data_IF_501335496317
#
_entry.id   IF_501335496317
#
_cell.length_a   1.000
_cell.length_b   1.000
_cell.length_c   1.000
_cell.angle_alpha   90.00
_cell.angle_beta   90.00
_cell.angle_gamma   90.00
#
_symmetry.space_group_name_H-M   'P 1'
#
loop_
_entity.id
_entity.type
_entity.pdbx_description
1 polymer ?
#
# COMPACT_ATOMS: atom_id res chain seq x y z
N UNK A 1 -15.10 8.87 31.67
CA UNK A 1 -15.56 8.38 31.42
C UNK A 1 -14.32 8.12 30.15
N UNK A 2 -14.06 7.67 29.31
CA UNK A 2 -13.02 6.68 28.40
C UNK A 2 -12.65 7.85 27.29
N UNK A 3 -11.90 8.63 26.66
CA UNK A 3 -11.82 9.04 25.42
C UNK A 3 -12.38 8.96 24.15
N UNK A 4 -12.30 9.45 22.99
CA UNK A 4 -12.85 8.53 21.54
C UNK A 4 -11.69 7.49 21.25
N UNK A 5 -10.32 8.47 21.71
CA UNK A 5 -9.27 7.01 21.10
C UNK A 5 -9.53 5.66 21.98
N UNK A 6 -9.77 5.88 22.98
CA UNK A 6 -9.98 4.52 23.75
C UNK A 6 -11.44 3.61 23.41
N UNK A 7 -12.13 4.22 23.27
CA UNK A 7 -13.27 3.56 22.69
C UNK A 7 -12.91 3.33 21.23
N UNK A 8 -11.92 4.05 20.76
CA UNK A 8 -11.86 3.23 19.12
C UNK A 8 -11.01 2.08 19.15
N UNK A 9 -9.81 2.46 20.22
CA UNK A 9 -8.81 0.86 20.38
C UNK A 9 -9.66 -0.37 21.48
N UNK A 10 -10.68 0.06 21.64
CA UNK A 10 -11.34 -1.15 22.17
C UNK A 10 -12.59 -2.01 21.27
N UNK A 11 -13.69 -0.90 20.96
CA UNK A 11 -14.57 -1.43 20.04
C UNK A 11 -14.21 -1.51 18.75
N UNK A 12 -13.69 -1.02 17.79
CA UNK A 12 -12.50 -0.73 16.94
C UNK A 12 -13.71 0.01 15.50
N UNK A 13 -14.07 0.89 16.10
CA UNK A 13 -15.44 1.74 15.35
C UNK A 13 -15.98 2.95 15.61
N UNK A 14 -16.33 3.85 15.18
CA UNK A 14 -16.77 5.16 15.60
C UNK A 14 -17.67 5.48 14.56
N UNK A 15 -18.79 6.45 14.81
CA UNK A 15 -19.36 7.03 14.17
C UNK A 15 -18.69 8.26 12.82
N UNK A 16 -19.34 8.31 12.04
CA UNK A 16 -18.57 9.47 10.87
C UNK A 16 -17.91 10.71 12.31
N UNK A 17 -19.15 11.12 13.14
CA UNK A 17 -19.29 12.06 13.65
C UNK A 17 -17.73 11.94 14.69
N UNK A 18 -17.83 10.99 15.47
CA UNK A 18 -17.01 11.15 16.41
C UNK A 18 -15.31 10.61 15.50
N UNK A 19 -15.67 10.38 14.47
CA UNK A 19 -13.86 10.21 13.97
C UNK A 19 -13.95 11.67 13.14
N UNK A 20 -15.23 12.65 12.79
CA UNK A 20 -14.63 13.73 12.64
C UNK A 20 -14.41 14.95 13.87
N UNK A 21 -14.58 14.49 15.20
CA UNK A 21 -14.29 15.19 16.23
C UNK A 21 -13.09 14.75 16.67
N UNK A 22 -12.23 13.34 16.18
CA UNK A 22 -10.98 13.07 16.40
C UNK A 22 -10.38 14.22 15.50
N UNK A 23 -10.47 14.25 14.41
CA UNK A 23 -9.75 15.18 13.73
C UNK A 23 -9.64 16.64 13.48
N UNK A 24 -11.27 17.33 14.47
CA UNK A 24 -11.04 18.62 15.00
C UNK A 24 -9.96 18.48 16.28
N UNK A 25 -9.88 17.54 17.00
CA UNK A 25 -9.44 17.92 18.27
C UNK A 25 -8.12 16.90 18.46
N UNK A 26 -7.22 16.82 17.72
CA UNK A 26 -6.23 15.46 17.12
C UNK A 26 -5.38 15.47 18.82
N UNK A 27 -5.12 14.08 18.85
CA UNK A 27 -4.15 13.75 20.51
C UNK A 27 -2.89 12.96 19.83
N UNK A 28 -2.84 13.20 18.84
CA UNK A 28 -1.22 12.21 17.89
C UNK A 28 -0.36 12.10 19.29
N UNK A 29 -0.25 11.89 20.15
CA UNK A 29 1.00 11.65 21.25
C UNK A 29 0.13 10.52 21.66
N UNK A 30 -1.37 10.50 22.37
CA UNK A 30 -1.82 9.49 23.02
C UNK A 30 -2.71 8.13 22.15
N UNK A 31 -2.83 8.43 20.53
CA UNK A 31 -3.26 7.98 19.52
C UNK A 31 -1.82 6.99 19.32
N UNK A 32 -0.63 7.76 19.17
CA UNK A 32 0.78 6.88 18.69
C UNK A 32 1.17 6.27 19.50
N UNK A 33 1.11 6.26 20.96
CA UNK A 33 0.71 5.54 21.97
C UNK A 33 0.00 4.26 22.17
N UNK A 34 -0.80 4.37 21.82
CA UNK A 34 -2.08 3.34 21.77
C UNK A 34 -2.08 2.53 20.57
N UNK A 35 -1.79 2.89 19.52
CA UNK A 35 -1.26 2.52 18.20
C UNK A 35 0.13 1.48 18.40
N UNK A 36 1.48 1.65 18.87
CA UNK A 36 2.25 1.36 18.99
C UNK A 36 2.28 0.05 19.56
N UNK A 37 1.40 0.33 20.99
CA UNK A 37 1.02 -0.99 21.72
C UNK A 37 0.11 -1.91 21.25
N UNK A 38 -0.87 -1.59 19.90
CA UNK A 38 -1.35 -2.70 19.59
C UNK A 38 -0.32 -3.40 18.59
N UNK A 39 0.09 -1.87 17.75
CA UNK A 39 0.74 -3.08 16.89
C UNK A 39 1.96 -3.69 17.37
N UNK A 40 3.19 -3.75 18.69
CA UNK A 40 4.03 -4.67 18.89
C UNK A 40 3.30 -5.82 19.91
N UNK A 41 1.71 -6.00 20.14
CA UNK A 41 1.17 -6.78 20.71
C UNK A 41 0.79 -7.95 19.49
N UNK A 42 0.63 -7.17 17.97
CA UNK A 42 0.27 -8.26 16.72
C UNK A 42 1.26 -8.60 16.13
N UNK A 43 2.34 -7.62 15.91
CA UNK A 43 3.91 -7.97 15.33
C UNK A 43 5.03 -8.02 16.15
N UNK A 44 5.40 -7.64 17.53
CA UNK A 44 6.36 -7.34 17.95
C UNK A 44 7.04 -6.73 17.80
N UNK A 45 8.29 -6.60 17.34
CA UNK A 45 9.43 -5.78 17.09
C UNK A 45 9.78 -5.74 15.16
N UNK A 46 9.04 -6.66 14.93
CA UNK A 46 8.98 -6.90 13.82
C UNK A 46 8.34 -5.70 12.32
N UNK A 47 8.84 -5.04 11.29
CA UNK A 47 9.12 -4.57 10.58
C UNK A 47 9.33 -5.34 8.55
N UNK A 48 8.17 -5.37 7.88
CA UNK A 48 7.85 -5.80 7.10
C UNK A 48 8.60 -5.34 5.70
N UNK A 49 9.83 -6.11 5.02
CA UNK A 49 10.08 -5.37 3.81
C UNK A 49 9.89 -6.00 2.51
N UNK A 50 8.99 -4.49 2.37
CA UNK A 50 8.30 -5.46 0.80
C UNK A 50 8.87 -4.42 -0.22
N UNK A 51 9.27 -5.32 -1.50
CA UNK A 51 10.40 -5.05 -2.50
C UNK A 51 8.95 -4.18 -3.61
N UNK A 52 9.14 -3.40 -4.21
CA UNK A 52 8.24 -2.54 -5.21
C UNK A 52 9.12 -2.96 -6.51
N UNK A 53 8.61 -3.28 -7.24
CA UNK A 53 8.62 -3.12 -8.64
C UNK A 53 7.67 -2.90 -9.54
N UNK A 54 7.79 -1.16 -10.04
CA UNK A 54 7.12 -0.85 -10.83
C UNK A 54 7.29 -1.25 -11.97
N UNK A 55 6.32 -2.12 -12.93
CA UNK A 55 6.63 -3.04 -14.03
C UNK A 55 6.57 -2.42 -15.55
N UNK A 56 5.54 -0.88 -15.11
CA UNK A 56 5.48 -0.46 -16.31
C UNK A 56 5.04 1.24 -15.83
N UNK A 57 5.84 2.09 -16.86
CA UNK A 57 5.26 3.36 -16.34
C UNK A 57 3.98 4.16 -17.71
N UNK A 58 3.47 3.07 -18.40
CA UNK A 58 2.33 2.73 -19.30
C UNK A 58 0.85 2.99 -18.18
N UNK A 59 0.25 4.09 -18.87
CA UNK A 59 -1.00 3.83 -18.13
C UNK A 59 -2.28 4.39 -19.51
N UNK A 60 -3.18 3.19 -19.76
CA UNK A 60 -4.16 3.70 -20.02
C UNK A 60 -5.08 4.95 -20.06
N UNK A 61 -4.83 5.48 -18.99
CA UNK A 61 -6.00 6.42 -18.47
C UNK A 61 -5.62 8.02 -18.24
N UNK A 62 -6.28 8.87 -18.42
CA UNK A 62 -5.83 10.15 -18.40
C UNK A 62 -6.30 11.32 -16.26
N UNK A 63 -6.07 9.80 -15.96
CA UNK A 63 -6.45 10.58 -14.38
C UNK A 63 -6.13 11.97 -13.83
N UNK A 64 -6.89 13.10 -13.44
CA UNK A 64 -6.27 14.40 -13.38
C UNK A 64 -4.80 14.65 -12.76
N UNK A 65 -5.08 13.82 -11.46
CA UNK A 65 -3.98 13.39 -10.26
C UNK A 65 -3.26 12.66 -10.48
N UNK A 66 -3.07 11.55 -11.32
CA UNK A 66 -2.12 10.66 -11.14
C UNK A 66 -0.94 11.39 -12.27
N UNK A 67 0.46 11.25 -11.73
CA UNK A 67 1.37 11.77 -12.50
C UNK A 67 1.91 10.54 -13.27
N UNK A 68 1.48 9.36 -13.48
CA UNK A 68 1.39 8.24 -14.65
C UNK A 68 0.37 8.97 -15.79
N UNK A 69 -0.51 9.48 -15.33
CA UNK A 69 -1.19 9.58 -16.70
C UNK A 69 -1.18 9.62 -17.54
N UNK A 70 -2.00 8.82 -18.61
CA UNK A 70 -1.35 8.74 -20.47
C UNK A 70 -1.34 10.68 -21.26
N UNK A 71 -1.40 11.67 -20.65
CA UNK A 71 -1.26 12.79 -21.42
C UNK A 71 0.60 13.22 -20.29
N UNK A 72 0.55 12.86 -19.55
CA UNK A 72 2.39 13.35 -19.07
C UNK A 72 2.92 12.76 -19.78
N UNK A 73 4.34 13.81 -19.86
CA UNK A 73 5.52 13.95 -21.13
C UNK A 73 6.55 13.66 -20.31
N UNK A 74 6.87 12.08 -19.99
CA UNK A 74 8.38 12.09 -19.68
C UNK A 74 8.71 10.28 -20.48
N UNK A 75 10.07 9.93 -20.46
CA UNK A 75 9.95 9.06 -21.29
C UNK A 75 9.79 7.46 -20.40
N UNK A 76 8.52 7.05 -21.40
CA UNK A 76 8.03 5.68 -20.51
C UNK A 76 8.90 4.24 -21.12
N UNK A 77 8.50 3.41 -20.48
CA UNK A 77 8.88 2.16 -20.25
C UNK A 77 8.07 0.75 -19.95
N UNK A 78 8.26 -0.08 -20.24
CA UNK A 78 7.94 -1.73 -19.93
C UNK A 78 8.50 -2.89 -19.65
N UNK A 79 8.28 -3.24 -18.67
CA UNK A 79 9.60 -4.38 -18.03
C UNK A 79 9.14 -5.52 -19.03
N UNK A 80 10.00 -6.30 -19.39
CA UNK A 80 9.64 -7.57 -19.99
C UNK A 80 9.68 -8.73 -18.58
N UNK A 81 9.03 -9.75 -18.91
CA UNK A 81 9.01 -10.79 -17.53
C UNK A 81 10.39 -11.00 -16.89
N UNK A 82 11.42 -10.59 -17.95
CA UNK A 82 12.47 -11.61 -17.50
C UNK A 82 13.21 -10.43 -16.91
N UNK A 83 12.82 -9.49 -17.32
CA UNK A 83 13.34 -8.17 -15.98
C UNK A 83 13.10 -8.03 -14.37
N UNK A 84 11.95 -8.67 -14.84
CA UNK A 84 11.09 -8.63 -13.60
C UNK A 84 11.59 -9.71 -12.52
N UNK A 85 11.92 -10.79 -13.49
CA UNK A 85 12.18 -12.00 -12.79
C UNK A 85 13.44 -11.47 -11.55
N UNK A 86 14.44 -10.74 -13.15
CA UNK A 86 16.03 -10.52 -12.43
C UNK A 86 15.88 -9.40 -11.26
N UNK A 87 15.00 -8.47 -11.15
CA UNK A 87 14.39 -7.78 -10.06
C UNK A 87 14.35 -8.37 -8.71
N UNK A 88 13.55 -9.50 -8.89
CA UNK A 88 13.26 -10.39 -7.95
C UNK A 88 14.57 -11.52 -7.33
N UNK A 89 15.20 -11.64 -8.38
CA UNK A 89 16.68 -12.54 -7.93
C UNK A 89 17.46 -11.23 -6.82
N UNK A 90 17.43 -10.02 -7.45
CA UNK A 90 18.09 -9.63 -6.93
C UNK A 90 17.79 -9.26 -5.33
N UNK A 91 16.73 -8.82 -5.42
CA UNK A 91 15.49 -8.77 -4.13
C UNK A 91 16.01 -10.06 -3.43
N UNK A 92 15.80 -10.95 -3.62
CA UNK A 92 15.85 -12.11 -2.75
C UNK A 92 17.30 -12.39 -2.41
N UNK A 93 18.34 -11.82 -3.28
CA UNK A 93 19.55 -12.16 -2.57
C UNK A 93 20.08 -11.29 -1.27
N UNK A 94 18.85 -10.13 -1.33
CA UNK A 94 19.10 -8.75 -0.21
C UNK A 94 17.84 -9.11 0.97
N UNK A 95 17.41 -10.41 1.20
CA UNK A 95 16.34 -10.93 1.75
C UNK A 95 15.14 -10.22 1.80
N UNK A 96 15.05 -9.68 0.66
CA UNK A 96 13.71 -9.15 0.47
C UNK A 96 12.44 -10.44 0.14
N UNK A 97 11.12 -10.82 0.97
CA UNK A 97 10.10 -11.70 0.93
C UNK A 97 9.15 -11.37 0.35
N UNK A 98 8.95 -10.13 -0.06
CA UNK A 98 7.69 -9.84 -0.66
C UNK A 98 7.56 -8.77 -1.55
N UNK A 99 7.15 -9.52 -2.89
CA UNK A 99 7.07 -8.62 -4.17
C UNK A 99 5.77 -7.76 -4.55
N UNK A 100 5.78 -6.39 -4.52
CA UNK A 100 4.81 -5.90 -5.13
C UNK A 100 5.10 -5.57 -6.80
N UNK A 101 4.32 -6.15 -7.41
CA UNK A 101 4.11 -5.73 -8.93
C UNK A 101 3.25 -4.50 -9.13
N UNK A 102 3.46 -3.64 -9.92
CA UNK A 102 2.83 -2.29 -9.63
C UNK A 102 2.92 -1.53 -11.11
N UNK A 103 1.82 -1.22 -11.76
CA UNK A 103 1.63 -0.43 -12.79
C UNK A 103 0.09 0.54 -13.25
N UNK A 104 0.12 1.53 -14.01
CA UNK A 104 -1.39 1.37 -14.06
C UNK A 104 -2.08 0.55 -15.12
N UNK A 105 -3.20 0.12 -15.57
CA UNK A 105 -3.53 -0.62 -16.60
C UNK A 105 -3.05 -0.48 -17.55
N UNK A 106 -2.07 -1.38 -18.10
CA UNK A 106 -1.22 -1.79 -19.44
C UNK A 106 -1.63 -2.98 -20.07
N UNK A 107 -2.54 -2.47 -21.61
CA UNK A 107 -2.86 -3.77 -22.22
C UNK A 107 -1.73 -4.62 -22.77
N UNK A 108 -0.39 -4.61 -22.40
CA UNK A 108 0.54 -5.38 -22.88
C UNK A 108 0.58 -6.66 -21.97
N UNK A 109 0.51 -6.64 -20.47
CA UNK A 109 0.10 -7.20 -19.68
C UNK A 109 -1.15 -8.19 -19.46
N UNK A 110 -0.88 -8.71 -20.70
CA UNK A 110 -2.33 -10.04 -20.40
C UNK A 110 -2.11 -10.86 -18.98
N UNK A 111 -3.35 -11.15 -18.91
CA UNK A 111 -3.49 -12.60 -17.81
C UNK A 111 -2.56 -13.96 -18.16
N UNK A 112 -2.38 -14.30 -19.37
CA UNK A 112 -1.67 -15.09 -19.77
C UNK A 112 -0.39 -14.86 -18.95
N UNK A 113 0.46 -13.49 -19.69
CA UNK A 113 1.50 -13.48 -19.56
C UNK A 113 1.68 -13.07 -18.07
N UNK A 114 1.01 -12.38 -17.30
CA UNK A 114 1.25 -12.42 -15.66
C UNK A 114 0.85 -13.87 -14.74
N UNK A 115 -0.25 -14.74 -15.59
CA UNK A 115 -0.50 -16.03 -14.87
C UNK A 115 0.90 -16.91 -14.90
N UNK A 116 1.69 -16.75 -16.38
CA UNK A 116 3.22 -17.28 -16.60
C UNK A 116 4.14 -16.47 -15.86
N UNK A 117 4.27 -15.53 -15.74
CA UNK A 117 4.98 -14.71 -14.55
C UNK A 117 5.19 -14.92 -13.42
N UNK A 118 3.79 -15.07 -12.30
CA UNK A 118 3.65 -15.43 -11.19
C UNK A 118 3.52 -16.97 -10.89
N UNK A 119 3.43 -17.81 -11.84
CA UNK A 119 4.05 -19.43 -11.56
C UNK A 119 5.54 -19.52 -11.46
N UNK A 120 6.34 -18.73 -12.11
CA UNK A 120 7.55 -18.47 -12.24
C UNK A 120 8.50 -17.86 -11.11
N UNK A 121 7.48 -17.08 -10.38
CA UNK A 121 8.34 -16.48 -9.45
C UNK A 121 7.62 -17.08 -7.87
N UNK A 122 6.84 -18.14 -8.28
CA UNK A 122 6.21 -19.48 -7.27
C UNK A 122 7.27 -20.40 -7.13
N UNK A 123 7.46 -20.76 -8.25
CA UNK A 123 8.23 -22.07 -8.53
C UNK A 123 10.06 -21.47 -7.72
N UNK A 124 10.53 -20.25 -8.41
CA UNK A 124 11.89 -19.67 -7.97
C UNK A 124 12.14 -19.30 -7.10
N UNK A 125 11.13 -18.28 -5.99
CA UNK A 125 11.24 -18.13 -4.87
C UNK A 125 9.59 -18.27 -3.53
N UNK A 126 9.76 -19.75 -3.63
CA UNK A 126 9.47 -20.65 -2.30
C UNK A 126 8.79 -19.93 -1.17
N UNK A 127 7.90 -19.46 -0.79
CA UNK A 127 7.62 -18.81 0.60
C UNK A 127 7.26 -17.46 0.46
N UNK A 128 7.73 -16.42 -0.93
CA UNK A 128 7.58 -15.42 -0.95
C UNK A 128 6.12 -14.81 -1.13
N UNK A 129 5.72 -13.24 -0.45
CA UNK A 129 4.27 -12.73 -0.67
C UNK A 129 4.80 -12.14 -2.04
N UNK A 130 3.90 -12.41 -3.06
CA UNK A 130 3.59 -11.73 -4.46
C UNK A 130 2.54 -11.10 -4.16
N UNK A 131 2.43 -9.53 -4.08
CA UNK A 131 1.16 -8.28 -4.55
C UNK A 131 1.42 -7.96 -5.52
N UNK A 132 -0.01 -7.71 -6.36
CA UNK A 132 -0.19 -6.71 -7.36
C UNK A 132 -0.81 -5.85 -7.22
N UNK A 133 -0.67 -4.50 -8.07
CA UNK A 133 -1.24 -3.50 -8.05
C UNK A 133 -1.35 -2.61 -9.54
N UNK A 134 -2.40 -3.56 -10.30
CA UNK A 134 -2.18 -3.31 -12.10
C UNK A 134 -3.54 -2.83 -12.17
N UNK A 135 -4.13 -1.79 -11.46
CA UNK A 135 -5.16 -1.30 -11.45
C UNK A 135 -6.55 -2.29 -11.41
N UNK A 136 -7.58 -1.55 -11.88
CA UNK A 136 -8.56 -2.59 -12.09
C UNK A 136 -9.11 -3.62 -13.08
N UNK A 137 -9.67 -4.52 -12.94
CA UNK A 137 -9.50 -5.56 -13.65
C UNK A 137 -10.95 -6.27 -13.28
N UNK A 138 -10.93 -7.20 -14.49
CA UNK A 138 -12.74 -8.31 -14.57
C UNK A 138 -12.22 -9.14 -13.33
N UNK A 139 -12.79 -9.37 -12.91
CA UNK A 139 -13.50 -10.50 -11.63
C UNK A 139 -12.40 -12.24 -12.05
N UNK A 140 -13.14 -12.18 -13.39
CA UNK A 140 -12.52 -13.57 -13.87
C UNK A 140 -10.99 -13.30 -14.19
N UNK A 141 -10.51 -11.83 -14.59
CA UNK A 141 -9.15 -11.78 -14.95
C UNK A 141 -8.46 -12.01 -13.18
N UNK A 142 -8.76 -11.54 -12.02
CA UNK A 142 -8.22 -11.13 -10.73
C UNK A 142 -8.47 -12.67 -10.28
N UNK A 143 -9.23 -13.39 -10.28
CA UNK A 143 -9.23 -15.14 -10.30
C UNK A 143 -8.04 -16.15 -10.77
N UNK A 144 -7.74 -15.43 -12.27
CA UNK A 144 -6.53 -16.37 -13.12
C UNK A 144 -5.47 -15.37 -12.37
N UNK A 145 -5.17 -14.50 -11.95
CA UNK A 145 -3.67 -14.27 -11.28
C UNK A 145 -3.74 -14.73 -10.21
N UNK A 146 -5.26 -14.73 -9.58
CA UNK A 146 -4.85 -15.79 -7.88
C UNK A 146 -5.05 -17.15 -7.79
N UNK A 147 -5.62 -17.71 -8.87
CA UNK A 147 -5.29 -19.36 -8.90
C UNK A 147 -3.81 -19.05 -9.63
N UNK A 148 -3.03 -18.59 -10.39
CA UNK A 148 -1.48 -18.36 -10.82
C UNK A 148 -0.74 -18.60 -9.20
N UNK A 149 -1.02 -17.89 -8.06
CA UNK A 149 -0.79 -18.03 -7.09
C UNK A 149 0.14 -16.28 -6.66
N UNK A 150 -1.22 -15.42 -7.32
CA UNK A 150 -0.81 -13.89 -6.15
C UNK A 150 -1.67 -13.75 -5.29
N UNK A 151 -0.92 -13.51 -4.06
CA UNK A 151 -1.55 -13.74 -2.77
C UNK A 151 -2.27 -12.85 -2.25
N UNK A 152 -2.05 -11.08 -2.75
CA UNK A 152 -2.02 -9.79 -2.64
C UNK A 152 -2.83 -8.77 -3.96
N UNK A 153 -3.93 -7.97 -3.46
CA UNK A 153 -4.16 -7.41 -4.63
C UNK A 153 -4.11 -5.66 -3.86
N UNK A 154 -3.67 -4.74 -4.42
CA UNK A 154 -3.79 -3.63 -3.82
C UNK A 154 -4.85 -2.80 -4.73
N UNK A 155 -5.76 -2.04 -4.92
CA UNK A 155 -6.45 -1.14 -4.71
C UNK A 155 -7.08 -0.27 -4.26
N UNK A 156 -6.32 1.22 -4.35
CA UNK A 156 -6.85 2.12 -3.76
C UNK A 156 -7.76 2.89 -3.80
N UNK A 157 -8.78 2.82 -3.09
CA UNK A 157 -10.20 3.79 -3.45
C UNK A 157 -10.18 5.42 -3.74
N UNK A 158 -8.76 5.63 -3.49
CA UNK A 158 -8.22 6.81 -3.61
C UNK A 158 -9.46 8.14 -2.59
N UNK A 159 -10.55 7.86 -2.80
CA UNK A 159 -11.23 9.12 -1.75
C UNK A 159 -13.10 8.17 -1.76
N UNK A 160 -13.71 8.17 -0.42
CA UNK A 160 -14.75 7.99 -0.26
C UNK A 160 -15.70 9.21 -0.48
N UNK A 161 -15.23 10.29 -0.96
CA UNK A 161 -16.04 11.69 -2.07
C UNK A 161 -16.16 11.18 -3.00
N UNK A 162 -17.59 10.57 -3.82
CA UNK A 162 -17.70 10.28 -5.02
C UNK A 162 -17.53 11.64 -6.10
N UNK A 163 -18.11 12.41 -5.23
CA UNK A 163 -18.33 13.81 -6.60
C UNK A 163 -16.70 13.81 -7.03
N UNK A 164 -15.69 14.25 -6.09
CA UNK A 164 -14.43 14.53 -6.33
C UNK A 164 -13.80 13.04 -7.37
N UNK A 165 -14.03 12.06 -6.60
CA UNK A 165 -13.54 11.14 -7.63
C UNK A 165 -13.88 11.08 -8.94
N UNK A 166 -15.27 11.48 -9.45
CA UNK A 166 -15.93 11.11 -10.62
C UNK A 166 -15.18 12.71 -11.79
N UNK A 167 -15.12 13.74 -10.78
CA UNK A 167 -14.27 14.67 -11.49
C UNK A 167 -12.79 14.46 -11.75
N UNK A 168 -12.03 13.72 -11.62
CA UNK A 168 -10.53 13.66 -11.25
C UNK A 168 -10.22 12.34 -12.34
N UNK A 169 -11.38 11.22 -12.27
CA UNK A 169 -11.07 10.38 -13.50
C UNK A 169 -12.27 10.21 -14.46
N UNK A 170 -11.14 9.58 -15.64
CA UNK A 170 -12.08 9.42 -17.01
C UNK A 170 -13.52 8.38 -16.66
N UNK A 171 -14.49 8.79 -17.43
CA UNK A 171 -15.74 8.33 -17.58
C UNK A 171 -15.74 6.82 -17.42
N UNK A 172 -14.65 5.98 -17.72
CA UNK A 172 -14.72 4.61 -17.90
C UNK A 172 -14.32 4.15 -16.52
N UNK A 173 -13.55 5.21 -15.86
CA UNK A 173 -13.38 4.42 -14.29
C UNK A 173 -13.82 5.32 -13.08
N UNK A 174 -15.27 5.19 -13.37
CA UNK A 174 -15.95 5.63 -12.35
C UNK A 174 -16.29 5.20 -10.99
N UNK A 175 -16.41 5.84 -10.02
CA UNK A 175 -16.29 5.48 -8.34
C UNK A 175 -17.24 4.01 -8.12
N UNK A 176 -17.95 4.12 -8.62
CA UNK A 176 -18.89 2.82 -8.36
C UNK A 176 -18.40 1.47 -8.79
N UNK A 177 -17.51 1.47 -10.32
CA UNK A 177 -16.62 0.65 -10.87
C UNK A 177 -15.68 0.31 -9.89
N UNK A 178 -14.86 1.55 -9.28
CA UNK A 178 -13.74 0.66 -8.09
C UNK A 178 -14.09 0.70 -7.15
N UNK A 179 -15.33 0.64 -6.55
CA UNK A 179 -15.84 0.05 -5.41
C UNK A 179 -16.53 -1.71 -5.76
N UNK A 180 -17.00 -1.63 -7.25
CA UNK A 180 -17.49 -3.07 -7.69
C UNK A 180 -16.23 -3.78 -7.89
N UNK A 181 -15.02 -3.65 -8.36
CA UNK A 181 -13.44 -4.24 -8.54
C UNK A 181 -13.05 -4.71 -7.13
N UNK A 182 -13.04 -3.77 -5.68
CA UNK A 182 -12.64 -3.80 -5.03
C UNK A 182 -13.75 -4.94 -4.01
N UNK A 183 -14.89 -5.19 -4.15
CA UNK A 183 -15.96 -6.30 -3.98
C UNK A 183 -14.92 -7.87 -4.53
N UNK A 184 -14.64 -7.29 -5.71
CA UNK A 184 -14.51 -8.77 -6.36
C UNK A 184 -13.20 -8.93 -5.94
N UNK A 185 -12.14 -8.26 -5.41
CA UNK A 185 -10.90 -8.80 -4.79
C UNK A 185 -11.16 -9.77 -3.34
N UNK A 186 -12.16 -8.91 -3.02
CA UNK A 186 -12.60 -10.07 -1.89
C UNK A 186 -13.00 -11.38 -1.86
N UNK A 187 -14.01 -11.42 -2.99
CA UNK A 187 -14.84 -12.46 -3.16
C UNK A 187 -13.61 -13.20 -4.45
N UNK A 188 -12.94 -13.09 -4.50
CA UNK A 188 -11.76 -13.95 -5.20
C UNK A 188 -10.74 -14.52 -4.30
N UNK A 189 -10.83 -14.10 -2.98
CA UNK A 189 -10.22 -14.62 -1.71
C UNK A 189 -8.60 -14.12 -2.06
N UNK A 190 -8.55 -12.46 -2.37
CA UNK A 190 -7.49 -12.04 -2.01
C UNK A 190 -6.92 -11.76 -0.69
N UNK A 191 -5.80 -11.37 -0.42
CA UNK A 191 -5.47 -10.48 0.69
C UNK A 191 -5.79 -9.16 0.21
N UNK A 192 -6.71 -8.54 0.43
CA UNK A 192 -6.92 -6.93 -0.67
C UNK A 192 -6.82 -6.04 0.28
N UNK A 193 -5.66 -5.42 -0.34
CA UNK A 193 -4.99 -3.82 -0.20
C UNK A 193 -6.19 -2.78 -0.22
N UNK A 194 -6.17 -1.82 0.28
CA UNK A 194 -7.09 -0.55 0.19
C UNK A 194 -6.64 0.71 0.41
N UNK A 195 -6.74 1.98 -0.05
CA UNK A 195 -6.23 3.28 1.19
C UNK A 195 -6.76 4.27 -0.28
N UNK A 196 -6.43 5.49 0.50
CA UNK A 196 -6.71 6.72 -0.16
C UNK A 196 -5.73 8.10 -0.12
N UNK A 197 -5.89 9.16 -1.05
CA UNK A 197 -4.79 9.92 -1.01
C UNK A 197 -5.05 10.90 0.28
N UNK A 198 -4.06 11.51 0.41
CA UNK A 198 -4.22 12.30 1.92
C UNK A 198 -3.47 13.66 1.83
N UNK A 199 -4.21 14.51 1.22
CA UNK A 199 -3.95 15.64 1.25
C UNK A 199 -5.19 17.21 1.86
N UNK A 200 -5.23 18.10 1.54
CA UNK A 200 -6.08 19.26 1.74
C UNK A 200 -7.42 18.47 2.29
N UNK A 201 -7.99 17.42 2.29
CA UNK A 201 -9.30 17.65 2.76
C UNK A 201 -9.66 17.78 4.37
N UNK A 202 -11.01 18.14 4.04
CA UNK A 202 -11.98 18.39 6.00
C UNK A 202 -11.34 17.52 6.68
N UNK A 203 -11.80 18.05 7.74
CA UNK A 203 -11.87 16.68 8.88
C UNK A 203 -12.77 15.80 8.43
N UNK A 204 -14.10 16.42 8.14
CA UNK A 204 -15.30 15.98 7.67
C UNK A 204 -14.97 14.85 6.13
N UNK A 205 -14.60 15.19 5.35
CA UNK A 205 -14.21 14.32 4.27
C UNK A 205 -13.05 13.06 4.88
N UNK A 206 -11.90 13.09 5.91
CA UNK A 206 -11.33 12.43 6.29
C UNK A 206 -11.97 11.28 7.17
N UNK A 207 -13.05 11.53 7.61
CA UNK A 207 -13.64 11.30 8.43
C UNK A 207 -14.28 10.19 8.04
N UNK A 208 -15.24 10.42 6.78
CA UNK A 208 -15.67 9.20 5.77
C UNK A 208 -14.59 8.43 5.46
N UNK A 209 -13.17 9.17 4.69
CA UNK A 209 -12.31 7.84 4.39
C UNK A 209 -11.99 6.75 5.80
N UNK A 210 -11.74 7.26 6.92
CA UNK A 210 -11.94 6.67 8.12
C UNK A 210 -13.07 5.62 8.11
N UNK A 211 -13.80 5.81 7.88
CA UNK A 211 -15.24 5.29 8.04
C UNK A 211 -15.07 4.09 7.06
N UNK A 212 -15.04 4.37 5.76
CA UNK A 212 -14.79 3.36 4.47
C UNK A 212 -14.11 2.65 4.73
N UNK A 213 -13.02 2.73 5.34
CA UNK A 213 -11.83 1.29 5.94
C UNK A 213 -12.38 0.53 6.70
N UNK A 214 -12.99 1.50 7.62
CA UNK A 214 -13.91 0.62 9.01
C UNK A 214 -14.28 -0.27 8.15
N UNK A 215 -15.69 -0.07 7.69
CA UNK A 215 -16.32 -0.63 7.04
C UNK A 215 -16.40 -1.81 6.02
N UNK A 216 -14.99 -1.21 5.12
CA UNK A 216 -15.06 -2.44 4.04
C UNK A 216 -13.54 -3.44 5.09
N UNK A 217 -13.27 -3.22 5.68
CA UNK A 217 -11.92 -4.10 6.78
C UNK A 217 -10.69 -4.60 5.64
N UNK A 218 -9.82 -4.04 5.20
CA UNK A 218 -8.81 -4.28 4.07
C UNK A 218 -7.63 -4.74 4.62
N UNK A 219 -7.30 -6.14 4.41
CA UNK A 219 -5.73 -6.50 5.08
C UNK A 219 -4.75 -6.14 4.73
N UNK A 220 -5.05 -5.17 4.09
CA UNK A 220 -3.80 -3.87 3.79
C UNK A 220 -4.38 -2.28 3.56
N UNK A 221 -3.13 -1.64 4.19
CA UNK A 221 -4.15 -0.34 3.84
C UNK A 221 -2.71 0.50 3.73
N UNK A 222 -2.22 1.30 2.09
CA UNK A 222 -1.77 2.17 1.96
C UNK A 222 -2.54 3.70 2.09
N UNK A 223 -1.66 4.74 2.49
CA UNK A 223 -1.92 5.95 2.70
C UNK A 223 -0.96 6.56 1.79
N UNK A 224 -1.71 7.27 0.46
CA UNK A 224 -1.00 8.07 -0.57
C UNK A 224 -0.69 9.70 -0.01
N UNK A 225 0.37 10.31 0.38
CA UNK A 225 0.48 11.53 0.79
C UNK A 225 0.29 12.79 -0.72
N UNK A 226 -0.67 13.56 -0.47
CA UNK A 226 -0.37 15.03 -1.55
C UNK A 226 -0.31 16.26 -1.12
N UNK A 227 1.24 16.24 -0.89
CA UNK A 227 2.00 17.47 -0.01
C UNK A 227 1.12 17.92 1.38
N UNK A 228 1.01 16.80 1.89
CA UNK A 228 0.56 16.17 3.16
C UNK A 228 1.49 17.15 4.74
N UNK A 229 1.09 17.27 5.64
CA UNK A 229 2.16 17.16 6.62
C UNK A 229 2.24 15.42 7.52
N UNK A 230 3.08 15.68 7.17
CA UNK A 230 3.85 14.17 8.01
C UNK A 230 3.12 13.85 9.34
N UNK A 231 3.21 14.53 10.23
CA UNK A 231 2.31 14.71 11.71
C UNK A 231 0.70 14.23 11.22
N UNK A 232 0.44 14.40 10.31
CA UNK A 232 -1.33 14.37 9.57
C UNK A 232 -1.09 12.94 9.41
N UNK A 233 -0.67 12.35 8.41
CA UNK A 233 -0.28 11.22 8.24
C UNK A 233 0.03 10.27 9.17
N UNK A 234 1.13 10.54 10.25
CA UNK A 234 1.35 9.69 11.20
C UNK A 234 -0.01 9.69 12.25
N UNK A 235 -0.68 10.36 12.03
CA UNK A 235 -1.98 10.54 13.22
C UNK A 235 -2.82 10.09 12.64
N UNK A 236 -3.13 9.61 11.68
CA UNK A 236 -4.34 9.05 10.53
C UNK A 236 -3.37 7.64 10.74
N UNK A 237 -2.39 7.41 10.40
CA UNK A 237 -1.56 5.91 10.58
C UNK A 237 -1.94 4.92 11.80
N UNK A 238 -2.00 5.96 12.87
CA UNK A 238 -2.64 5.65 14.64
C UNK A 238 -3.87 5.21 14.79
N UNK A 239 -4.71 5.89 14.06
CA UNK A 239 -6.22 5.86 13.93
C UNK A 239 -6.88 4.40 13.21
N UNK A 240 -5.57 4.39 12.13
CA UNK A 240 -5.98 3.15 11.34
C UNK A 240 -5.89 2.16 12.20
N UNK A 241 -4.65 1.97 12.93
CA UNK A 241 -4.22 1.16 13.70
C UNK A 241 -4.95 0.42 14.79
N UNK A 242 -5.71 1.70 15.64
CA UNK A 242 -6.57 1.23 16.44
C UNK A 242 -7.89 0.61 16.14
N UNK A 243 -8.25 1.18 15.06
CA UNK A 243 -9.94 0.19 13.92
C UNK A 243 -9.26 -1.20 13.52
N UNK A 244 -8.08 -1.02 12.84
CA UNK A 244 -7.64 -2.34 12.04
C UNK A 244 -6.15 -2.97 12.59
N UNK A 245 -6.00 -4.03 13.86
CA UNK A 245 -5.31 -4.26 14.48
C UNK A 245 -4.40 -4.80 13.64
N UNK A 246 -5.09 -5.48 12.88
CA UNK A 246 -4.40 -7.22 12.00
C UNK A 246 -3.79 -6.96 10.60
N UNK A 247 -4.20 -5.26 10.30
CA UNK A 247 -3.79 -5.05 9.12
C UNK A 247 -2.51 -4.47 8.53
N UNK A 248 -1.84 -4.96 7.74
CA UNK A 248 -0.27 -4.50 6.98
C UNK A 248 -1.21 -2.62 6.45
N UNK A 249 -0.12 -2.17 7.98
CA UNK A 249 0.03 -0.45 7.35
C UNK A 249 1.30 -0.31 6.65
N UNK A 250 1.30 0.30 5.59
CA UNK A 250 2.25 0.77 4.74
C UNK A 250 2.84 2.09 5.44
N UNK A 251 3.99 2.32 5.27
CA UNK A 251 4.87 3.49 6.09
C UNK A 251 4.81 4.37 4.72
N UNK A 252 4.05 5.42 4.65
CA UNK A 252 4.22 6.04 3.12
C UNK A 252 6.03 6.52 2.57
N UNK A 253 6.87 6.89 3.89
CA UNK A 253 8.02 7.94 3.63
C UNK A 253 9.23 6.86 4.23
N UNK A 254 8.54 5.46 4.85
CA UNK A 254 9.46 4.53 5.43
C UNK A 254 10.68 5.44 6.55
N UNK A 255 10.01 6.33 7.70
CA UNK A 255 10.14 6.64 8.36
C UNK A 255 10.07 5.86 9.69
N UNK A 256 10.98 5.86 10.47
CA UNK A 256 10.56 5.39 12.22
C UNK A 256 9.13 6.09 12.75
N UNK A 257 9.06 7.26 12.64
CA UNK A 257 7.86 7.77 13.26
C UNK A 257 6.56 7.11 12.83
N UNK A 258 6.55 6.84 11.55
CA UNK A 258 5.39 6.21 10.64
C UNK A 258 5.55 4.73 11.90
N UNK A 259 6.19 4.11 11.66
CA UNK A 259 6.35 2.61 12.43
C UNK A 259 5.87 2.96 14.17
N UNK A 260 6.14 3.90 14.88
CA UNK A 260 6.08 4.25 15.98
C UNK A 260 4.11 4.61 15.89
N UNK A 261 3.69 5.17 14.53
CA UNK A 261 2.34 5.60 14.58
C UNK A 261 1.35 4.24 14.36
N UNK A 262 2.44 3.11 14.31
CA UNK A 262 1.47 1.98 14.02
C UNK A 262 1.99 1.22 12.88
N UNK A 263 2.74 1.69 11.85
CA UNK A 263 3.01 0.91 10.37
C UNK A 263 3.48 0.09 10.74
N UNK A 264 3.47 -1.42 9.97
CA UNK A 264 4.83 -2.33 10.11
C UNK A 264 4.45 -2.83 8.49
N UNK A 265 5.09 -1.88 7.51
CA UNK A 265 5.65 -2.65 6.55
C UNK A 265 6.19 -0.78 5.72
N UNK A 266 7.45 -1.24 5.92
CA UNK A 266 8.12 -0.55 4.60
C UNK A 266 8.74 -1.11 3.16
N UNK A 267 8.79 -0.08 2.03
CA UNK A 267 8.86 -0.46 0.53
C UNK A 267 10.58 0.09 0.09
N UNK A 268 10.82 -0.85 -0.33
CA UNK A 268 11.96 -0.70 -0.81
C UNK A 268 11.27 -0.36 -2.49
N UNK A 269 11.85 0.59 -3.49
CA UNK A 269 11.97 0.43 -4.98
C UNK A 269 13.18 -0.98 -5.75
N UNK A 270 12.80 -1.66 -6.43
CA UNK A 270 13.73 -2.31 -7.12
C UNK A 270 14.20 -2.00 -8.20
N UNK A 271 13.66 -1.20 -8.80
CA UNK A 271 13.75 -0.24 -10.18
C UNK A 271 15.20 0.11 -10.67
N UNK A 272 16.09 -0.51 -11.27
CA UNK A 272 17.37 0.15 -11.86
C UNK A 272 17.12 1.67 -12.02
N UNK A 273 18.31 2.24 -11.72
CA UNK A 273 18.34 4.25 -11.75
C UNK A 273 18.22 4.10 -13.29
N UNK A 274 18.12 3.29 -14.87
CA UNK A 274 18.31 3.98 -16.00
C UNK A 274 16.66 4.06 -15.76
N UNK A 275 15.66 3.96 -15.19
CA UNK A 275 14.19 4.12 -15.32
C UNK A 275 13.56 4.70 -14.71
N UNK A 276 13.24 5.89 -14.70
CA UNK A 276 12.73 7.05 -13.96
C UNK A 276 11.13 6.85 -13.97
N UNK A 277 10.36 6.22 -12.78
CA UNK A 277 8.71 6.15 -12.86
C UNK A 277 8.34 7.69 -11.53
N UNK A 278 6.80 8.20 -12.83
CA UNK A 278 6.71 9.43 -11.78
C UNK A 278 6.15 8.73 -10.25
N UNK A 279 5.93 7.73 -9.82
CA UNK A 279 5.83 7.59 -8.19
C UNK A 279 6.79 7.17 -7.41
N UNK A 280 7.91 7.14 -8.32
CA UNK A 280 8.56 6.37 -6.95
C UNK A 280 9.83 7.91 -6.44
N UNK A 281 9.24 8.64 -5.50
CA UNK A 281 9.72 9.34 -4.46
C UNK A 281 10.26 8.63 -3.36
N UNK A 282 10.75 7.23 -3.32
CA UNK A 282 11.49 6.44 -2.38
C UNK A 282 12.44 5.95 -3.05
N UNK A 283 13.43 5.62 -2.25
CA UNK A 283 14.80 5.42 -2.26
C UNK A 283 15.00 4.67 -3.50
N UNK A 284 15.93 4.76 -4.74
CA UNK A 284 15.78 3.96 -5.70
C UNK A 284 17.05 2.67 -5.45
N UNK A 285 16.91 1.63 -5.98
CA UNK A 285 17.62 0.77 -6.19
C UNK A 285 18.68 0.87 -7.09
N UNK A 286 19.55 1.38 -6.93
CA UNK A 286 20.98 1.20 -7.51
C UNK A 286 22.00 0.64 -7.50
N UNK A 287 21.78 -0.93 -6.96
CA UNK A 287 23.34 -1.65 -6.53
C UNK A 287 23.88 -1.37 -5.02
N UNK A 288 25.01 -0.70 -5.07
CA UNK A 288 26.01 -0.85 -3.93
C UNK A 288 24.84 0.27 -3.10
N UNK A 289 24.55 1.16 -3.83
CA UNK A 289 23.54 2.60 -3.06
C UNK A 289 23.07 2.26 -2.45
N UNK A 290 21.89 0.95 -3.12
CA UNK A 290 20.56 1.07 -1.99
C UNK A 290 20.82 -0.30 -0.99
N UNK A 291 22.00 -0.80 -0.74
CA UNK A 291 22.31 -1.86 0.29
C UNK A 291 22.20 -0.96 1.52
N UNK A 292 22.99 0.17 1.62
CA UNK A 292 23.52 1.69 1.97
C UNK A 292 22.02 1.94 2.55
N UNK A 293 21.31 2.13 1.42
CA UNK A 293 19.82 2.75 1.54
C UNK A 293 19.35 1.83 2.75
N UNK A 294 19.10 0.72 2.58
CA UNK A 294 18.39 -0.47 3.52
C UNK A 294 19.03 -0.74 4.68
N UNK A 295 20.65 -0.70 4.77
CA UNK A 295 21.33 -0.56 5.77
C UNK A 295 21.01 0.76 6.80
N UNK A 296 21.02 1.76 6.46
CA UNK A 296 20.37 3.01 6.60
C UNK A 296 18.93 2.97 7.37
N UNK A 297 18.12 2.44 6.73
CA UNK A 297 16.74 2.05 7.15
C UNK A 297 16.89 1.51 8.23
N UNK A 298 17.62 -0.13 8.19
CA UNK A 298 17.65 -1.05 9.41
C UNK A 298 18.22 -0.32 10.67
N UNK A 299 19.28 0.71 10.72
CA UNK A 299 19.68 1.34 11.99
C UNK A 299 18.70 2.08 12.27
N UNK A 300 18.28 3.31 11.49
CA UNK A 300 17.39 4.24 12.25
C UNK A 300 15.89 3.33 12.94
N UNK A 301 15.50 1.75 12.57
CA UNK A 301 14.31 1.73 12.78
C UNK A 301 15.13 0.60 14.17
N UNK A 302 15.99 0.13 14.68
CA UNK A 302 16.89 -0.21 15.83
C UNK A 302 16.66 0.75 16.65
N UNK A 303 16.91 2.04 16.28
CA UNK A 303 17.29 3.12 17.23
C UNK A 303 16.27 3.18 18.27
N UNK A 304 14.72 2.95 17.46
CA UNK A 304 13.30 3.33 17.71
C UNK A 304 12.93 1.49 18.20
N UNK A 305 14.29 0.35 18.69
CA UNK A 305 13.15 -0.56 19.12
C UNK A 305 12.41 -1.67 18.10
N UNK A 306 12.82 -1.37 16.75
CA UNK A 306 12.25 -2.12 15.73
C UNK A 306 13.20 -3.19 14.80
N UNK A 307 12.85 -3.94 13.94
CA UNK A 307 13.56 -4.81 13.10
C UNK A 307 13.29 -5.10 12.03
N UNK A 308 13.82 -4.87 11.01
CA UNK A 308 13.01 -5.70 9.10
C UNK A 308 13.42 -6.95 9.54
N UNK A 309 12.20 -7.70 9.49
CA UNK A 309 12.26 -9.09 9.62
C UNK A 309 12.62 -9.80 8.03
N UNK A 310 12.97 -10.62 7.81
CA UNK A 310 13.27 -11.45 6.43
C UNK A 310 12.01 -12.77 6.36
N UNK A 311 11.44 -12.67 7.10
CA UNK A 311 9.63 -13.26 7.13
C UNK A 311 8.84 -12.63 5.72
N UNK A 312 8.40 -13.16 5.08
CA UNK A 312 7.27 -12.59 4.40
C UNK A 312 5.98 -11.51 5.35
N UNK A 313 5.08 -10.57 5.04
CA UNK A 313 4.46 -10.42 5.70
C UNK A 313 3.45 -11.22 5.67
N UNK A 314 2.75 -11.32 6.80
CA UNK A 314 1.51 -12.10 7.37
C UNK A 314 0.88 -12.89 6.66
N UNK A 315 0.61 -13.85 5.88
CA UNK A 315 -0.77 -14.14 5.29
C UNK A 315 -1.85 -15.12 5.77
N UNK A 316 -2.63 -14.49 6.18
CA UNK A 316 -3.98 -15.75 6.56
C UNK A 316 -4.82 -16.06 5.23
N UNK A 317 -4.69 -16.83 4.85
CA UNK A 317 -5.31 -17.78 4.27
C UNK A 317 -6.29 -18.85 4.79
#
# INVERSE_FOLDING_TARGET
MGTLLDKLSRDRWLTTAEYEKLLLEPQPELAGKLADKIRRKRFGTRVYLRGLIDVSSICGYDCARCPQRASAQYTRYRMRPREILDCCEDAWAMDVRSFLLRSGPDKFYTDKMLSDLIDKLRIRFPGCAIALALGERSKESLRALSDAGADRYILLQETADRAWYDRTHPEDLRHDRRLHCLNDLKETGYQTGCGFLVGNQTPGGLAKELKFLEEFQPQAVELVPLDADPKKVEYLLSLIRLMLPDALLCAPANRPEEILAGANVVTQSLIRSRRSHPFCGGPRFDGPADQETLAALRRSLSEVGFEITMDPAPWNG
#
